data_IF_047696482509
#
_entry.id   IF_047696482509
#
_cell.length_a   1.000
_cell.length_b   1.000
_cell.length_c   1.000
_cell.angle_alpha   90.00
_cell.angle_beta   90.00
_cell.angle_gamma   90.00
#
_symmetry.space_group_name_H-M   'P 1'
#
loop_
_entity.id
_entity.type
_entity.pdbx_description
1 polymer ?
#
# COMPACT_ATOMS: atom_id res chain seq x y z
N UNK A 1 8.83 -4.82 14.79
CA UNK A 1 8.26 -5.35 13.68
C UNK A 1 7.79 -4.31 13.72
N UNK A 2 8.15 -3.71 12.09
CA UNK A 2 7.16 -2.31 11.89
C UNK A 2 5.58 -2.39 10.93
N UNK A 3 5.10 -3.84 10.81
CA UNK A 3 4.10 -4.32 10.23
C UNK A 3 3.35 -4.94 11.34
N UNK A 4 3.39 -5.25 12.54
CA UNK A 4 3.13 -6.64 13.56
C UNK A 4 1.10 -5.44 14.19
N UNK A 5 0.57 -5.98 13.60
CA UNK A 5 -0.48 -5.48 13.82
C UNK A 5 -1.22 -4.67 12.73
N UNK A 6 -0.94 -4.75 11.85
CA UNK A 6 -1.07 -3.51 10.74
C UNK A 6 -1.84 -4.10 9.27
N UNK A 7 -2.90 -3.50 9.12
CA UNK A 7 -3.74 -3.84 7.67
C UNK A 7 -2.66 -3.12 6.40
N UNK A 8 -2.32 -3.85 5.42
CA UNK A 8 -1.45 -3.58 4.76
C UNK A 8 -2.24 -3.51 3.02
N UNK A 9 -2.28 -2.72 2.14
CA UNK A 9 -2.98 -2.66 0.74
C UNK A 9 -2.47 -2.36 -0.01
N UNK A 10 -1.99 -2.92 -0.88
CA UNK A 10 -1.21 -2.82 -2.57
C UNK A 10 -2.00 -2.06 -3.64
N UNK A 11 -1.37 -1.23 -4.27
CA UNK A 11 -2.02 -0.93 -5.51
C UNK A 11 -1.49 -0.85 -6.62
N UNK A 12 -1.43 -1.41 -8.19
CA UNK A 12 0.19 -1.66 -8.44
C UNK A 12 0.59 -2.59 -8.89
N UNK A 13 1.59 -2.67 -9.59
CA UNK A 13 2.37 -4.19 -9.97
C UNK A 13 3.43 -3.75 -9.13
N UNK A 14 4.26 -4.31 -7.66
CA UNK A 14 5.21 -4.20 -7.57
C UNK A 14 6.66 -4.56 -7.94
N UNK A 15 7.45 -3.34 -8.31
CA UNK A 15 8.41 -3.79 -9.16
C UNK A 15 9.92 -4.87 -8.43
N UNK A 16 10.20 -4.68 -7.12
CA UNK A 16 11.15 -5.32 -6.28
C UNK A 16 10.97 -6.42 -5.99
N UNK A 17 9.52 -7.26 -6.27
CA UNK A 17 9.24 -8.84 -5.59
C UNK A 17 8.01 -8.89 -5.82
N UNK A 18 7.52 -10.53 -5.94
CA UNK A 18 6.55 -10.63 -6.09
C UNK A 18 5.23 -10.36 -5.04
N UNK A 19 4.29 -9.94 -5.28
CA UNK A 19 3.30 -9.66 -4.74
C UNK A 19 3.28 -10.89 -3.29
N UNK A 20 3.21 -11.82 -3.94
CA UNK A 20 3.29 -12.99 -2.95
C UNK A 20 4.03 -12.84 -2.04
N UNK A 21 5.65 -12.63 -2.39
CA UNK A 21 6.59 -12.45 -1.37
C UNK A 21 6.80 -10.99 -0.67
N UNK A 22 5.96 -10.15 -0.80
CA UNK A 22 5.90 -9.30 -0.08
C UNK A 22 4.47 -9.48 0.98
N UNK A 23 3.62 -10.27 0.85
CA UNK A 23 2.58 -10.81 1.61
C UNK A 23 3.22 -11.98 2.42
N UNK A 24 4.09 -12.61 2.35
CA UNK A 24 4.71 -13.38 3.07
C UNK A 24 5.51 -13.00 3.95
N UNK A 25 6.57 -11.56 3.40
CA UNK A 25 7.33 -10.53 4.82
C UNK A 25 6.32 -9.67 5.35
N UNK A 26 5.57 -9.44 4.69
CA UNK A 26 4.55 -9.06 6.05
C UNK A 26 3.94 -9.62 7.12
N UNK A 27 3.23 -10.92 6.63
CA UNK A 27 2.88 -11.77 7.81
C UNK A 27 3.79 -11.97 9.02
N UNK A 28 4.69 -12.66 8.30
CA UNK A 28 5.98 -13.03 8.78
C UNK A 28 6.63 -11.63 9.91
N UNK A 29 6.15 -10.42 9.46
CA UNK A 29 6.46 -9.10 10.58
C UNK A 29 5.29 -9.40 11.27
N UNK A 30 4.30 -9.51 11.44
CA UNK A 30 3.17 -9.91 11.87
C UNK A 30 1.87 -9.13 11.56
N UNK A 31 2.01 -8.46 10.29
CA UNK A 31 0.89 -7.75 9.56
C UNK A 31 0.22 -8.91 8.93
N UNK A 32 -1.30 -7.99 8.12
CA UNK A 32 -2.21 -8.39 7.07
C UNK A 32 -2.11 -7.87 6.31
N UNK A 33 -2.08 -8.78 4.93
CA UNK A 33 -2.19 -8.25 3.62
C UNK A 33 -3.65 -8.36 3.66
N UNK A 34 -4.79 -6.59 2.68
CA UNK A 34 -6.07 -7.03 2.24
C UNK A 34 -5.93 -6.52 0.71
N UNK A 35 -6.97 -6.69 0.31
CA UNK A 35 -7.27 -6.61 -1.24
C UNK A 35 -8.06 -5.31 -1.49
N UNK A 36 -8.78 -4.63 -0.32
CA UNK A 36 -9.74 -3.72 -0.91
C UNK A 36 -9.28 -2.98 0.64
N UNK A 37 -9.31 -1.52 0.39
CA UNK A 37 -9.24 -0.12 1.42
C UNK A 37 -10.12 -0.52 2.40
N UNK A 38 -9.97 -0.66 3.65
CA UNK A 38 -11.09 -0.47 4.13
C UNK A 38 -11.03 0.58 5.87
N UNK A 39 -11.97 0.69 6.71
CA UNK A 39 -11.46 1.77 7.47
C UNK A 39 -10.37 0.90 8.28
N UNK A 40 -10.03 -0.28 8.69
CA UNK A 40 -8.82 -0.69 9.17
C UNK A 40 -7.77 -0.85 8.38
N UNK A 41 -7.91 -0.36 7.29
CA UNK A 41 -6.08 -0.29 6.61
C UNK A 41 -5.29 0.84 7.07
N UNK A 42 -3.99 0.38 7.49
CA UNK A 42 -3.01 1.29 8.09
C UNK A 42 -2.57 1.54 6.90
N UNK A 43 -2.21 1.16 5.58
CA UNK A 43 -1.05 1.04 5.27
C UNK A 43 -1.62 1.14 3.79
N UNK A 44 -1.65 2.11 2.41
CA UNK A 44 -1.40 1.89 1.24
C UNK A 44 -0.44 2.59 0.77
N UNK A 45 0.52 0.86 -0.13
CA UNK A 45 1.83 0.79 -0.25
C UNK A 45 1.41 1.46 -2.15
N UNK A 46 2.02 2.22 -2.59
CA UNK A 46 1.56 2.50 -3.82
C UNK A 46 3.11 1.94 -5.04
N UNK A 47 2.66 0.89 -5.69
CA UNK A 47 3.99 0.22 -6.63
C UNK A 47 4.38 1.56 -7.67
N UNK A 48 5.22 2.10 -8.01
CA UNK A 48 5.47 2.98 -9.39
C UNK A 48 5.20 2.47 -10.50
N UNK A 49 4.21 3.51 -11.19
CA UNK A 49 4.13 3.27 -12.13
C UNK A 49 4.88 3.81 -13.21
N UNK A 50 5.23 3.04 -14.63
CA UNK A 50 5.71 3.45 -15.86
C UNK A 50 4.64 5.03 -16.58
N UNK A 51 4.27 5.54 -16.03
CA UNK A 51 3.82 6.74 -16.60
C UNK A 51 4.14 7.28 -18.12
N UNK A 52 3.69 7.22 -18.50
CA UNK A 52 4.38 8.05 -20.81
C UNK A 52 4.00 8.94 -20.20
N UNK A 53 5.55 9.56 -20.58
CA UNK A 53 5.29 11.52 -20.96
C UNK A 53 4.43 12.12 -21.06
N UNK A 54 3.34 11.32 -21.54
CA UNK A 54 2.45 11.82 -21.98
C UNK A 54 0.59 11.56 -21.16
N UNK A 55 0.98 10.30 -19.62
CA UNK A 55 -0.10 10.52 -18.90
C UNK A 55 -0.61 11.12 -17.87
N UNK A 56 -0.97 12.07 -17.79
CA UNK A 56 -1.42 12.49 -16.63
C UNK A 56 -1.66 11.44 -15.31
N UNK A 57 -0.93 11.43 -14.24
CA UNK A 57 -0.76 10.82 -12.98
C UNK A 57 -2.60 10.48 -12.60
N UNK A 58 -3.20 9.73 -12.92
CA UNK A 58 -4.31 9.36 -12.61
C UNK A 58 -4.26 8.11 -11.16
N UNK A 59 -5.18 9.34 -10.29
CA UNK A 59 -5.18 8.26 -8.78
C UNK A 59 -5.82 7.39 -9.11
N UNK A 60 -5.26 5.59 -8.55
CA UNK A 60 -5.79 4.66 -8.64
C UNK A 60 -7.44 5.33 -7.56
N UNK A 61 -8.39 3.66 -8.26
CA UNK A 61 -9.55 3.70 -7.55
C UNK A 61 -9.05 4.07 -5.59
N UNK A 62 -8.44 3.06 -5.84
CA UNK A 62 -7.76 3.01 -4.25
C UNK A 62 -7.10 4.08 -3.24
N UNK A 63 -5.92 5.23 -4.11
CA UNK A 63 -5.82 6.29 -3.33
C UNK A 63 -7.46 6.94 -3.02
N UNK A 64 -8.55 7.22 -3.83
CA UNK A 64 -9.40 7.83 -4.15
C UNK A 64 -10.05 7.14 -2.70
N UNK A 65 -9.99 5.61 -2.21
CA UNK A 65 -11.10 5.61 -1.54
C UNK A 65 -10.51 6.01 -0.56
N UNK A 66 -9.22 5.58 -0.15
CA UNK A 66 -8.07 6.21 1.30
C UNK A 66 -8.64 7.68 1.06
N UNK A 67 -7.92 8.35 0.73
CA UNK A 67 -8.72 10.17 0.98
C UNK A 67 -10.17 10.45 1.10
N UNK A 68 -10.76 9.43 0.58
CA UNK A 68 -12.61 9.28 1.09
C UNK A 68 -12.18 9.36 2.72
N UNK A 69 -11.96 8.08 3.24
CA UNK A 69 -11.48 7.63 4.33
C UNK A 69 -11.04 8.52 5.05
N UNK A 70 -10.20 8.96 4.81
CA UNK A 70 -9.09 10.12 5.46
C UNK A 70 -9.93 11.12 5.88
N UNK A 71 -10.90 11.81 4.78
CA UNK A 71 -11.60 12.93 4.95
C UNK A 71 -12.57 12.65 6.05
N UNK A 72 -13.39 11.47 5.93
CA UNK A 72 -14.15 10.92 7.41
C UNK A 72 -13.50 10.72 8.39
N UNK A 73 -12.11 11.22 8.52
CA UNK A 73 -11.62 10.61 10.22
C UNK A 73 -10.95 9.66 9.95
N UNK A 74 -10.47 8.58 9.40
CA UNK A 74 -9.80 7.49 8.99
C UNK A 74 -7.90 7.66 8.97
N UNK A 75 -7.51 7.38 9.15
CA UNK A 75 -5.60 7.64 9.56
C UNK A 75 -4.87 6.67 8.47
N UNK A 76 -5.09 6.33 7.49
CA UNK A 76 -4.93 5.90 6.58
C UNK A 76 -3.43 6.39 5.67
N UNK A 77 -2.04 5.73 5.64
CA UNK A 77 -1.17 6.12 5.53
C UNK A 77 -0.58 5.67 4.14
N UNK A 78 -0.56 6.62 2.99
CA UNK A 78 0.18 6.00 1.71
C UNK A 78 1.65 6.59 1.73
N UNK A 79 2.11 5.17 1.37
CA UNK A 79 3.55 5.09 1.52
C UNK A 79 3.93 4.84 -0.01
N UNK A 80 5.20 4.60 -0.96
CA UNK A 80 5.97 4.54 -1.85
C UNK A 80 6.32 2.71 -1.52
N UNK A 81 6.30 1.97 -2.31
CA UNK A 81 7.59 0.84 -2.47
C UNK A 81 8.50 0.63 -1.99
N UNK A 82 9.43 1.90 -2.47
CA UNK A 82 10.87 2.10 -1.63
C UNK A 82 10.48 2.34 0.18
N UNK A 83 9.75 3.33 0.69
CA UNK A 83 9.96 3.09 1.98
C UNK A 83 9.01 1.70 2.24
N UNK A 84 7.54 1.16 2.28
CA UNK A 84 7.39 -0.16 2.45
C UNK A 84 8.76 -0.90 2.33
N UNK A 85 9.43 -1.15 1.45
CA UNK A 85 10.74 -1.66 1.80
C UNK A 85 12.23 -1.63 2.66
N UNK A 86 12.32 -0.19 3.61
CA UNK A 86 13.09 0.01 3.95
C UNK A 86 12.37 -0.36 5.37
N UNK A 87 10.68 -0.23 5.59
CA UNK A 87 9.93 -0.67 6.73
C UNK A 87 10.30 -1.98 7.04
N UNK A 88 10.19 -2.80 6.45
CA UNK A 88 10.41 -4.35 6.08
C UNK A 88 11.96 -4.50 6.53
N UNK A 89 12.88 -3.93 6.61
CA UNK A 89 14.54 -4.14 6.75
C UNK A 89 14.37 -3.98 8.46
#
# INVERSE_FOLDING_TARGET
MTFKNKCVVFTGSLQSMLRKDAIEKINAAGGIVKNYVSRETDYLVIAPRQLDMFEEERKSKKQIAVEKINMNGGEIKIISEEKFLSMLK
#
